data_IF_546389720274
#
_entry.id   IF_546389720274
#
_cell.length_a   1.000
_cell.length_b   1.000
_cell.length_c   1.000
_cell.angle_alpha   90.00
_cell.angle_beta   90.00
_cell.angle_gamma   90.00
#
_symmetry.space_group_name_H-M   'P 1'
#
loop_
_entity.id
_entity.type
_entity.pdbx_description
1 polymer ?
#
# COMPACT_ATOMS: atom_id res chain seq x y z
N UNK A 1 1.00 0.78 12.37
CA UNK A 1 1.03 0.14 10.87
C UNK A 1 2.01 0.15 9.87
N UNK A 2 1.87 -0.31 9.12
CA UNK A 2 3.22 -0.08 8.22
C UNK A 2 3.34 1.63 7.40
N UNK A 3 2.06 1.97 7.31
CA UNK A 3 2.17 3.54 7.07
C UNK A 3 2.75 4.48 7.90
N UNK A 4 2.65 3.85 9.76
CA UNK A 4 3.27 4.60 10.74
C UNK A 4 4.95 4.20 10.55
N UNK A 5 5.22 3.49 9.88
CA UNK A 5 6.85 3.16 9.88
C UNK A 5 7.56 3.66 9.32
N UNK A 6 6.83 4.31 8.06
CA UNK A 6 7.44 4.90 6.57
C UNK A 6 7.06 6.74 7.08
N UNK A 7 6.18 6.96 7.57
CA UNK A 7 5.63 8.69 7.40
C UNK A 7 6.78 9.26 9.09
N UNK A 8 8.02 8.20 9.38
CA UNK A 8 8.43 8.69 10.69
C UNK A 8 7.66 8.04 11.58
N UNK A 9 8.98 7.79 12.60
CA UNK A 9 8.41 7.48 14.41
C UNK A 9 7.29 8.30 14.65
N UNK A 10 6.07 7.71 14.51
CA UNK A 10 5.53 8.22 15.55
C UNK A 10 5.49 8.39 17.17
N UNK A 11 6.09 9.42 17.59
CA UNK A 11 5.96 9.97 19.03
C UNK A 11 5.46 9.50 19.93
N UNK A 12 4.66 8.06 19.94
CA UNK A 12 3.53 7.82 20.65
C UNK A 12 4.62 7.66 22.13
N UNK A 13 4.60 8.23 23.33
CA UNK A 13 4.57 7.53 25.02
C UNK A 13 4.44 6.26 25.37
N UNK A 14 4.74 5.22 24.46
CA UNK A 14 4.38 4.11 24.43
C UNK A 14 4.65 3.23 23.35
N UNK A 15 6.05 2.04 23.30
CA UNK A 15 6.60 1.91 22.69
C UNK A 15 5.11 0.37 21.67
N UNK A 16 5.49 0.70 20.62
CA UNK A 16 4.21 -0.35 19.46
C UNK A 16 5.45 -1.50 19.49
N UNK A 17 4.85 -2.89 19.22
CA UNK A 17 4.77 -4.22 19.38
C UNK A 17 6.24 -4.52 18.70
N UNK A 18 6.26 -3.50 16.94
CA UNK A 18 7.65 -3.74 16.62
C UNK A 18 8.91 -2.73 17.20
N UNK A 19 8.85 -1.41 18.10
CA UNK A 19 9.93 -1.23 18.29
C UNK A 19 10.51 -2.73 19.50
N UNK A 20 9.23 -2.73 20.46
CA UNK A 20 9.60 -3.90 21.41
C UNK A 20 10.59 -4.95 20.98
N UNK A 21 9.84 -5.28 19.69
CA UNK A 21 10.88 -6.63 18.85
C UNK A 21 11.75 -6.38 18.68
N UNK A 22 12.41 -4.95 18.20
CA UNK A 22 13.53 -4.21 17.64
C UNK A 22 14.50 -4.58 19.07
N UNK A 23 14.34 -3.91 19.92
CA UNK A 23 14.94 -3.60 21.13
C UNK A 23 14.99 -5.07 21.85
N UNK A 24 14.25 -5.99 21.84
CA UNK A 24 14.56 -7.37 22.59
C UNK A 24 15.59 -8.05 21.67
N UNK A 25 15.48 -8.02 20.55
CA UNK A 25 16.72 -8.71 19.95
C UNK A 25 18.10 -8.06 20.37
N UNK A 26 18.02 -6.48 20.19
CA UNK A 26 19.38 -5.77 20.84
C UNK A 26 19.44 -6.27 21.92
N UNK A 27 18.73 -6.24 22.80
CA UNK A 27 18.71 -6.69 24.35
C UNK A 27 19.08 -8.23 24.84
N UNK A 28 19.23 -8.92 23.52
CA UNK A 28 19.85 -10.18 23.24
C UNK A 28 21.04 -10.23 22.86
N UNK A 29 21.93 -9.24 22.46
CA UNK A 29 22.98 -9.13 21.92
C UNK A 29 22.99 -9.92 20.34
N UNK A 30 21.34 -9.61 19.55
CA UNK A 30 21.74 -9.85 17.96
C UNK A 30 21.24 -8.64 17.72
N UNK A 31 21.05 -8.44 16.42
CA UNK A 31 20.61 -7.45 15.50
C UNK A 31 20.01 -8.27 14.56
N UNK A 32 18.73 -7.82 13.81
CA UNK A 32 17.84 -7.75 12.70
C UNK A 32 18.84 -7.52 11.17
N UNK A 33 18.87 -8.66 10.32
CA UNK A 33 20.12 -8.51 9.47
C UNK A 33 19.45 -7.87 8.05
N UNK A 34 18.44 -9.28 7.57
CA UNK A 34 17.29 -8.91 6.81
C UNK A 34 16.05 -9.22 6.78
N UNK A 35 15.20 -9.04 5.70
CA UNK A 35 14.11 -10.43 5.32
C UNK A 35 13.90 -10.72 4.08
N UNK A 36 13.34 -11.96 4.35
CA UNK A 36 13.07 -12.66 2.86
C UNK A 36 11.72 -13.18 2.65
N UNK A 37 11.25 -12.45 1.60
CA UNK A 37 10.08 -13.03 1.10
C UNK A 37 10.41 -14.50 0.51
N UNK A 38 10.09 -15.68 1.17
CA UNK A 38 10.58 -16.80 0.45
C UNK A 38 10.29 -17.51 -0.61
N UNK A 39 8.62 -17.87 -0.01
CA UNK A 39 7.52 -18.54 -1.13
C UNK A 39 6.25 -17.63 -0.84
N UNK A 40 5.23 -18.53 -1.76
CA UNK A 40 3.75 -18.64 -2.09
C UNK A 40 3.23 -19.70 -2.09
N UNK A 41 2.29 -20.06 -1.29
CA UNK A 41 1.95 -21.59 -0.82
C UNK A 41 0.23 -20.67 -1.29
N UNK A 42 -0.49 -21.73 -1.66
CA UNK A 42 -2.19 -21.14 -1.97
C UNK A 42 -2.44 -19.97 -2.26
N UNK A 43 -1.84 -18.92 -3.02
CA UNK A 43 -2.27 -17.58 -3.03
C UNK A 43 -1.67 -16.67 -1.53
N UNK A 44 -1.09 -17.60 -0.74
CA UNK A 44 -0.65 -17.30 0.72
C UNK A 44 1.37 -16.64 0.49
N UNK A 45 1.67 -15.52 0.69
CA UNK A 45 3.63 -15.68 1.15
C UNK A 45 3.76 -15.46 2.55
N UNK A 46 4.68 -16.17 2.26
CA UNK A 46 5.43 -16.87 3.14
C UNK A 46 7.00 -15.67 3.95
N UNK A 47 7.05 -15.06 4.34
CA UNK A 47 8.44 -13.93 4.89
C UNK A 47 9.40 -15.14 5.95
N UNK A 48 10.85 -14.60 6.03
CA UNK A 48 11.72 -14.79 7.09
C UNK A 48 12.33 -13.56 7.75
N UNK A 49 12.20 -13.36 9.10
CA UNK A 49 13.26 -12.36 9.30
C UNK A 49 14.92 -13.17 9.61
N UNK A 50 15.67 -12.75 9.17
CA UNK A 50 17.33 -13.36 9.40
C UNK A 50 17.90 -11.68 10.69
N UNK A 51 17.88 -12.63 11.88
CA UNK A 51 18.81 -12.42 12.99
C UNK A 51 20.16 -13.19 12.79
N UNK A 52 21.41 -11.66 13.44
CA UNK A 52 22.62 -12.62 13.47
C UNK A 52 23.27 -11.62 14.67
N UNK A 53 24.44 -12.65 15.82
CA UNK A 53 24.88 -11.14 16.15
C UNK A 53 26.21 -10.71 15.29
N UNK A 54 26.13 -8.98 16.19
CA UNK A 54 27.16 -8.41 14.91
C UNK A 54 28.70 -8.93 14.93
N UNK A 55 29.17 -8.52 13.93
CA UNK A 55 30.51 -8.90 13.62
C UNK A 55 30.35 -10.93 13.17
N UNK A 56 28.88 -11.27 12.85
CA UNK A 56 29.71 -12.89 12.71
C UNK A 56 28.41 -13.16 11.74
N UNK A 57 29.32 -14.20 10.82
CA UNK A 57 27.79 -14.56 9.91
C UNK A 57 27.05 -15.58 9.97
N UNK A 58 26.77 -16.15 11.01
CA UNK A 58 26.09 -17.30 11.41
C UNK A 58 24.57 -15.94 11.87
N UNK A 59 23.36 -16.54 10.68
CA UNK A 59 22.11 -16.19 11.19
C UNK A 59 21.10 -17.22 11.76
N UNK A 60 20.14 -16.74 12.01
CA UNK A 60 18.71 -17.66 12.48
C UNK A 60 17.83 -17.01 12.00
N UNK A 61 16.96 -17.97 11.18
CA UNK A 61 15.50 -17.14 10.48
C UNK A 61 14.65 -17.25 12.09
N UNK A 62 13.60 -16.47 11.91
CA UNK A 62 12.00 -16.49 12.17
C UNK A 62 11.01 -16.61 11.18
N UNK A 63 10.40 -17.21 11.37
CA UNK A 63 8.80 -17.42 10.46
C UNK A 63 8.24 -16.17 10.82
N UNK A 64 7.30 -15.10 9.82
CA UNK A 64 6.71 -14.01 9.54
C UNK A 64 5.74 -13.99 8.52
N UNK A 65 5.15 -12.83 8.97
CA UNK A 65 4.26 -12.95 7.93
C UNK A 65 4.95 -11.75 6.93
N UNK A 66 4.47 -11.92 6.08
CA UNK A 66 5.20 -10.47 5.08
C UNK A 66 4.79 -9.27 5.57
N UNK A 67 3.51 -8.46 5.60
CA UNK A 67 3.67 -6.95 6.96
C UNK A 67 4.26 -7.62 7.89
N UNK A 68 4.25 -8.35 8.83
CA UNK A 68 4.88 -7.78 9.89
C UNK A 68 6.63 -7.85 10.10
N UNK A 69 6.82 -8.33 8.52
CA UNK A 69 8.44 -8.87 7.95
C UNK A 69 8.95 -7.23 7.61
N UNK A 70 8.30 -6.72 6.73
CA UNK A 70 8.64 -5.83 5.83
C UNK A 70 8.40 -4.12 7.15
N UNK A 71 7.91 -4.36 8.24
CA UNK A 71 7.57 -3.71 8.61
C UNK A 71 8.54 -3.16 9.59
N UNK A 72 8.86 -4.51 10.40
CA UNK A 72 10.54 -4.45 10.91
C UNK A 72 11.31 -4.20 10.29
N UNK A 73 11.83 -4.32 9.08
CA UNK A 73 12.66 -4.01 8.26
C UNK A 73 12.79 -2.49 8.00
N UNK A 74 11.62 -1.79 7.92
CA UNK A 74 11.84 -0.41 7.60
C UNK A 74 12.01 0.18 8.71
N UNK A 75 11.92 -0.38 9.99
CA UNK A 75 12.25 0.21 11.17
C UNK A 75 13.27 0.34 11.46
N UNK A 76 14.03 -1.17 11.35
CA UNK A 76 15.49 -1.55 11.74
C UNK A 76 16.39 -1.33 10.68
N UNK A 77 15.73 -0.27 9.22
CA UNK A 77 17.17 -0.27 8.33
C UNK A 77 17.69 -1.42 7.78
N UNK A 78 16.40 -2.55 7.44
CA UNK A 78 17.39 -3.69 6.91
C UNK A 78 16.43 -3.60 5.47
N UNK A 79 17.76 -4.21 4.63
CA UNK A 79 17.79 -5.28 3.03
C UNK A 79 16.13 -5.84 3.42
N UNK A 80 15.42 -5.62 2.38
CA UNK A 80 14.24 -6.87 1.98
C UNK A 80 14.53 -7.71 0.48
N UNK A 81 14.27 -8.90 1.09
CA UNK A 81 14.72 -9.35 -0.44
C UNK A 81 13.57 -10.42 -0.88
N UNK A 82 13.29 -10.75 -2.17
CA UNK A 82 12.39 -11.62 -2.33
C UNK A 82 12.84 -12.41 -3.28
N UNK A 83 11.98 -13.36 -3.04
CA UNK A 83 12.79 -14.59 -3.60
C UNK A 83 12.31 -14.72 -5.41
N UNK A 84 13.46 -15.01 -6.10
CA UNK A 84 13.22 -14.88 -7.64
C UNK A 84 12.08 -15.54 -8.42
N UNK A 85 11.75 -16.75 -7.91
CA UNK A 85 10.64 -17.23 -8.49
C UNK A 85 8.91 -16.25 -8.77
N UNK A 86 8.79 -15.65 -7.42
CA UNK A 86 8.02 -14.70 -7.25
C UNK A 86 7.89 -13.40 -7.64
N UNK A 87 9.00 -13.08 -8.02
CA UNK A 87 9.18 -11.72 -9.14
C UNK A 87 8.72 -12.06 -10.01
N UNK A 88 9.56 -12.77 -10.86
CA UNK A 88 8.79 -14.03 -12.33
C UNK A 88 7.34 -13.87 -12.33
N UNK A 89 6.31 -14.59 -11.46
CA UNK A 89 5.25 -14.98 -11.51
C UNK A 89 4.57 -13.65 -11.15
N UNK A 90 4.73 -12.59 -9.88
CA UNK A 90 3.81 -12.24 -9.34
C UNK A 90 4.33 -10.07 -9.71
N UNK A 91 5.49 -9.95 -10.28
CA UNK A 91 6.12 -8.69 -10.53
C UNK A 91 5.49 -8.00 -11.62
N UNK A 92 4.73 -6.92 -11.32
CA UNK A 92 4.00 -6.13 -12.28
C UNK A 92 5.60 -4.94 -12.21
N UNK A 93 5.54 -4.73 -13.64
CA UNK A 93 6.29 -3.60 -14.23
C UNK A 93 6.01 -2.21 -13.68
N UNK A 94 6.39 -1.48 -12.52
CA UNK A 94 5.96 -0.35 -12.45
C UNK A 94 5.90 0.80 -14.10
N UNK A 95 4.73 1.32 -14.31
CA UNK A 95 4.55 2.21 -15.05
C UNK A 95 4.96 3.30 -14.81
N UNK A 96 6.02 3.84 -14.24
CA UNK A 96 7.01 5.27 -13.44
C UNK A 96 6.11 5.87 -15.33
N UNK A 97 5.30 6.69 -14.92
CA UNK A 97 5.05 7.88 -15.64
C UNK A 97 6.40 8.83 -15.94
N UNK A 98 6.53 9.31 -16.41
CA UNK A 98 8.03 10.26 -16.50
C UNK A 98 7.37 11.24 -15.24
N UNK A 99 8.70 11.84 -14.50
CA UNK A 99 8.21 12.38 -13.11
C UNK A 99 8.56 13.63 -13.73
N UNK A 100 7.23 14.56 -13.47
CA UNK A 100 6.83 15.71 -13.79
C UNK A 100 7.37 16.27 -12.77
N UNK A 101 8.21 17.40 -12.40
CA UNK A 101 8.10 17.79 -11.04
C UNK A 101 7.36 18.21 -10.66
N UNK A 102 6.57 17.91 -9.63
CA UNK A 102 5.26 18.22 -9.03
C UNK A 102 5.99 19.47 -7.68
N UNK A 103 6.14 20.35 -8.18
CA UNK A 103 5.41 21.79 -7.16
C UNK A 103 4.81 22.05 -6.16
N UNK A 104 4.83 21.58 -5.09
CA UNK A 104 4.01 21.97 -4.30
C UNK A 104 2.46 22.58 -4.08
N UNK A 105 1.68 22.63 -4.49
CA UNK A 105 0.47 23.00 -4.29
C UNK A 105 -0.81 22.33 -4.33
N UNK A 106 -1.46 21.78 -3.23
CA UNK A 106 -3.13 21.83 -2.80
C UNK A 106 -3.86 20.62 -3.90
N UNK A 107 -4.36 19.57 -3.71
CA UNK A 107 -5.34 18.66 -3.83
C UNK A 107 -6.07 18.42 -4.96
N UNK A 108 -5.82 17.07 -5.93
CA UNK A 108 -6.89 16.57 -6.11
C UNK A 108 -6.73 15.32 -6.33
N UNK A 109 -7.18 14.27 -5.80
CA UNK A 109 -6.85 13.06 -5.99
C UNK A 109 -7.56 12.13 -7.83
N UNK A 110 -6.56 12.20 -8.39
CA UNK A 110 -7.41 11.93 -9.57
C UNK A 110 -7.08 10.31 -9.68
N UNK A 111 -8.54 10.08 -8.81
CA UNK A 111 -8.14 8.23 -9.35
C UNK A 111 -9.25 8.07 -10.81
N UNK A 112 -8.04 8.25 -11.96
CA UNK A 112 -8.76 7.44 -12.93
C UNK A 112 -7.38 6.79 -14.08
N UNK A 113 -7.05 5.65 -13.28
CA UNK A 113 -6.52 4.77 -14.30
C UNK A 113 -6.51 3.65 -13.62
N UNK A 114 -7.64 2.75 -13.86
CA UNK A 114 -8.23 1.80 -13.47
C UNK A 114 -9.54 0.83 -14.53
N UNK A 115 -9.54 0.84 -15.27
CA UNK A 115 -10.33 0.44 -16.33
C UNK A 115 -9.56 -0.28 -17.10
N UNK A 116 -10.19 -2.23 -17.35
CA UNK A 116 -9.95 -2.84 -18.52
C UNK A 116 -10.81 -2.79 -19.55
N UNK A 117 -10.18 -2.36 -20.34
CA UNK A 117 -11.09 -2.69 -21.89
C UNK A 117 -12.19 -3.35 -22.60
N UNK A 118 -13.48 -3.06 -21.59
CA UNK A 118 -14.16 -3.42 -21.49
C UNK A 118 -15.89 -2.92 -21.18
N UNK A 119 -17.25 -2.67 -22.00
CA UNK A 119 -17.83 -1.62 -22.40
C UNK A 119 -18.33 -0.74 -21.30
N UNK A 120 -18.05 0.51 -22.05
CA UNK A 120 -17.97 2.00 -20.73
C UNK A 120 -19.30 2.03 -19.84
N UNK A 121 -19.90 1.13 -19.04
CA UNK A 121 -21.32 1.23 -18.52
C UNK A 121 -20.78 2.38 -17.04
N UNK A 122 -19.77 1.53 -16.36
CA UNK A 122 -19.24 1.81 -15.29
C UNK A 122 -18.75 3.02 -15.14
N UNK A 123 -18.13 3.69 -16.24
CA UNK A 123 -17.55 5.03 -16.12
C UNK A 123 -18.45 5.72 -16.85
N UNK A 124 -19.69 5.68 -17.24
CA UNK A 124 -20.50 7.10 -17.58
C UNK A 124 -21.59 6.99 -16.12
N UNK A 125 -21.92 5.77 -15.52
CA UNK A 125 -22.19 5.88 -14.12
C UNK A 125 -21.60 6.95 -13.02
N UNK A 126 -19.77 7.05 -13.58
CA UNK A 126 -19.36 7.28 -12.29
C UNK A 126 -19.01 9.20 -12.40
N UNK A 127 -19.53 9.15 -13.94
CA UNK A 127 -19.63 10.73 -14.23
C UNK A 127 -20.44 11.32 -14.08
N UNK A 128 -21.79 10.36 -14.12
CA UNK A 128 -22.77 10.90 -13.68
C UNK A 128 -22.99 11.33 -12.36
N UNK A 129 -22.80 10.68 -11.55
CA UNK A 129 -22.32 10.88 -9.65
C UNK A 129 -21.90 11.58 -9.89
N UNK A 130 -20.44 12.13 -10.23
CA UNK A 130 -19.13 12.67 -10.37
C UNK A 130 -20.05 14.31 -10.26
N UNK A 131 -21.05 14.54 -11.57
CA UNK A 131 -20.84 15.91 -11.86
C UNK A 131 -22.52 16.12 -10.70
N UNK A 132 -22.95 15.20 -10.53
CA UNK A 132 -24.10 15.75 -9.22
C UNK A 132 -23.45 16.03 -7.63
N UNK A 133 -22.71 15.57 -7.22
CA UNK A 133 -22.06 15.90 -6.02
C UNK A 133 -21.39 17.31 -6.46
N UNK A 134 -20.58 17.71 -7.32
CA UNK A 134 -19.93 19.15 -8.31
C UNK A 134 -20.99 19.68 -8.12
N UNK A 135 -22.33 19.34 -8.62
CA UNK A 135 -23.49 20.63 -8.45
C UNK A 135 -24.09 20.78 -6.90
N UNK A 136 -23.93 19.89 -6.27
CA UNK A 136 -24.57 19.99 -4.72
C UNK A 136 -23.63 21.24 -4.09
N UNK A 137 -21.93 20.82 -4.66
CA UNK A 137 -21.15 21.73 -3.51
C UNK A 137 -20.82 23.13 -4.52
N UNK A 138 -21.27 23.16 -5.90
CA UNK A 138 -21.59 24.44 -6.24
C UNK A 138 -22.72 24.98 -6.24
N UNK A 139 -23.96 24.60 -5.06
CA UNK A 139 -25.54 25.20 -4.19
C UNK A 139 -26.29 25.35 -5.86
N UNK A 140 -26.05 24.41 -7.21
CA UNK A 140 -26.09 24.06 -8.32
C UNK A 140 -27.66 23.13 -8.29
N UNK A 141 -28.80 23.46 -7.33
CA UNK A 141 -29.47 22.06 -6.78
C UNK A 141 -30.14 21.95 -7.95
N UNK A 142 -30.78 22.41 -9.18
CA UNK A 142 -31.38 22.53 -10.32
C UNK A 142 -30.70 21.51 -10.82
N UNK A 143 -29.71 21.25 -11.21
CA UNK A 143 -28.68 20.90 -11.91
C UNK A 143 -28.58 19.33 -11.23
N UNK A 144 -27.88 19.60 -10.04
CA UNK A 144 -27.80 18.41 -9.22
C UNK A 144 -29.28 17.26 -9.44
N UNK A 145 -30.53 17.64 -9.79
CA UNK A 145 -31.82 16.99 -9.61
C UNK A 145 -31.46 16.67 -11.01
N UNK A 146 -30.93 17.24 -12.08
CA UNK A 146 -30.82 16.58 -13.27
C UNK A 146 -30.44 15.12 -13.61
N UNK A 147 -28.93 15.63 -12.95
CA UNK A 147 -28.16 14.54 -12.97
C UNK A 147 -28.32 13.29 -12.30
N UNK A 148 -29.57 13.60 -10.89
CA UNK A 148 -29.64 12.46 -10.08
C UNK A 148 -30.78 11.47 -11.32
N UNK A 149 -32.19 12.32 -12.21
CA UNK A 149 -32.75 11.72 -12.49
C UNK A 149 -32.20 11.32 -13.76
N UNK A 150 -31.02 11.46 -14.64
CA UNK A 150 -30.37 10.93 -15.36
C UNK A 150 -29.78 9.87 -15.06
N UNK A 151 -29.25 9.85 -13.71
CA UNK A 151 -28.30 8.64 -13.35
C UNK A 151 -29.65 7.55 -12.75
N UNK A 152 -30.90 7.90 -12.48
CA UNK A 152 -31.78 6.82 -12.28
C UNK A 152 -32.06 6.23 -13.57
N UNK A 153 -32.57 6.92 -14.70
CA UNK A 153 -32.67 6.75 -16.01
C UNK A 153 -31.47 5.50 -16.36
N UNK A 154 -30.45 5.63 -16.34
CA UNK A 154 -29.07 5.48 -17.06
C UNK A 154 -29.02 3.73 -15.90
N UNK A 155 -28.95 3.69 -14.43
CA UNK A 155 -29.61 2.62 -13.80
C UNK A 155 -30.77 1.63 -13.73
N UNK A 156 -31.73 1.96 -14.71
CA UNK A 156 -33.33 1.42 -15.24
C UNK A 156 -32.88 0.73 -16.84
N UNK A 157 -32.10 1.48 -17.18
CA UNK A 157 -31.91 0.57 -18.38
C UNK A 157 -30.40 -0.28 -18.58
N UNK A 158 -30.19 -0.43 -17.42
CA UNK A 158 -29.30 -1.71 -17.17
C UNK A 158 -29.68 -3.24 -16.73
#
# INVERSE_FOLDING_TARGET
MLMSALHGNEKTARPNQYQIMRDLVQNLEFEVRMVRITDRVNGTYIARIFIGKPGHAEMRSIDARPSDAVNLAVRCKVPIYVHKDIVASDAVKPVVAPLLEVSASSSSTDVNLDIPDGEDYLSEEITLAKNMVLAIEEERYSDAAHWRDELKKFQKNR
#
